data_IF_194707547754
#
_entry.id   IF_194707547754
#
_cell.length_a   1.000
_cell.length_b   1.000
_cell.length_c   1.000
_cell.angle_alpha   90.00
_cell.angle_beta   90.00
_cell.angle_gamma   90.00
#
_symmetry.space_group_name_H-M   'P 1'
#
loop_
_entity.id
_entity.type
_entity.pdbx_description
1 polymer ?
#
# COMPACT_ATOMS: atom_id res chain seq x y z
N UNK A 1 -0.74 -19.12 -37.61
CA UNK A 1 -1.10 -17.99 -36.87
C UNK A 1 -1.63 -18.07 -35.13
N UNK A 2 -0.67 -17.70 -34.77
CA UNK A 2 -0.77 -17.82 -33.20
C UNK A 2 -1.27 -16.54 -32.67
N UNK A 3 -2.19 -16.89 -31.50
CA UNK A 3 -2.96 -16.44 -30.61
C UNK A 3 -1.73 -15.11 -30.21
N UNK A 4 -2.21 -14.16 -29.91
CA UNK A 4 -1.97 -12.92 -29.02
C UNK A 4 -3.32 -12.40 -28.48
N UNK A 5 -4.00 -12.97 -27.48
CA UNK A 5 -4.29 -12.27 -26.40
C UNK A 5 -3.44 -12.38 -25.31
N UNK A 6 -2.79 -11.72 -24.37
CA UNK A 6 -2.44 -11.40 -23.16
C UNK A 6 -1.29 -10.28 -22.87
N UNK A 7 -1.26 -9.13 -23.45
CA UNK A 7 -0.59 -7.98 -23.06
C UNK A 7 -1.08 -7.09 -21.88
N UNK A 8 -2.46 -7.18 -22.30
CA UNK A 8 -3.72 -6.05 -21.27
C UNK A 8 -3.52 -6.57 -20.35
N UNK A 9 -3.31 -7.96 -20.03
CA UNK A 9 -3.58 -8.62 -18.35
C UNK A 9 -2.81 -8.31 -17.55
N UNK A 10 -1.26 -7.96 -17.61
CA UNK A 10 -0.28 -8.17 -17.02
C UNK A 10 0.30 -6.78 -16.03
N UNK A 11 -0.56 -4.99 -16.77
CA UNK A 11 -0.35 -4.31 -16.03
C UNK A 11 -1.28 -4.19 -14.85
N UNK A 12 -2.30 -4.69 -14.45
CA UNK A 12 -3.46 -4.34 -13.50
C UNK A 12 -3.06 -4.66 -12.22
N UNK A 13 -2.33 -5.48 -12.28
CA UNK A 13 -1.72 -6.18 -10.73
C UNK A 13 -0.43 -6.36 -10.25
N UNK A 14 0.86 -5.76 -10.93
CA UNK A 14 2.15 -5.61 -10.54
C UNK A 14 2.87 -4.26 -10.92
N UNK A 15 2.07 -2.94 -10.81
CA UNK A 15 2.91 -2.20 -10.80
C UNK A 15 3.59 -1.86 -9.33
N UNK A 16 4.39 -2.58 -9.57
CA UNK A 16 5.78 -2.12 -8.75
C UNK A 16 6.41 -0.92 -9.09
N UNK A 17 6.47 -0.14 -8.14
CA UNK A 17 6.97 1.54 -8.27
C UNK A 17 8.48 1.48 -7.55
N UNK A 18 9.03 2.57 -8.19
CA UNK A 18 10.71 2.64 -7.16
C UNK A 18 10.84 3.54 -6.31
N UNK A 19 11.19 3.60 -5.83
CA UNK A 19 11.66 4.52 -4.97
C UNK A 19 11.49 6.03 -5.18
N UNK A 20 11.87 6.70 -6.52
CA UNK A 20 11.95 8.00 -7.07
C UNK A 20 10.53 8.36 -7.78
N UNK A 21 10.30 7.09 -8.21
CA UNK A 21 8.18 7.06 -8.97
C UNK A 21 7.63 7.39 -7.61
N UNK A 22 7.96 6.73 -6.20
CA UNK A 22 7.21 6.95 -5.19
C UNK A 22 7.68 8.43 -4.59
N UNK A 23 8.25 8.51 -4.53
CA UNK A 23 9.05 10.17 -4.24
C UNK A 23 7.86 11.36 -5.00
N UNK A 24 8.10 10.36 -6.51
CA UNK A 24 7.33 11.96 -7.19
C UNK A 24 5.62 11.66 -7.05
N UNK A 25 4.97 9.94 -6.40
CA UNK A 25 3.78 10.10 -6.43
C UNK A 25 3.07 10.43 -4.91
N UNK A 26 3.71 10.36 -3.94
CA UNK A 26 3.68 10.84 -2.62
C UNK A 26 3.72 12.11 -2.26
N UNK A 27 4.74 12.82 -2.85
CA UNK A 27 5.48 14.52 -2.49
C UNK A 27 6.22 14.22 -1.32
N UNK A 28 6.48 12.92 -0.97
CA UNK A 28 7.51 12.66 -0.24
C UNK A 28 9.09 12.88 -1.14
N UNK A 29 9.78 13.19 0.01
CA UNK A 29 11.04 12.73 -0.55
C UNK A 29 11.56 11.92 0.03
N UNK A 30 13.26 11.10 -1.30
CA UNK A 30 13.71 9.43 -0.82
C UNK A 30 14.32 9.78 0.59
N UNK A 31 14.46 10.99 1.26
CA UNK A 31 14.99 10.76 2.13
C UNK A 31 13.98 10.27 3.36
N UNK A 32 12.67 10.94 3.48
CA UNK A 32 11.52 10.68 4.64
C UNK A 32 11.10 9.66 4.09
N UNK A 33 10.89 8.73 2.82
CA UNK A 33 10.56 7.56 2.13
C UNK A 33 11.55 6.42 3.44
N UNK A 34 12.98 6.44 3.18
CA UNK A 34 13.65 5.96 3.91
C UNK A 34 13.37 5.88 5.29
N UNK A 35 13.12 6.92 5.80
CA UNK A 35 13.23 7.45 7.54
C UNK A 35 11.71 6.39 7.40
N UNK A 36 10.58 6.16 6.87
CA UNK A 36 9.15 5.60 6.62
C UNK A 36 9.19 3.97 6.78
N UNK A 37 10.06 3.35 5.91
CA UNK A 37 10.73 2.07 5.70
C UNK A 37 11.39 1.66 7.10
N UNK A 38 12.50 2.33 7.44
CA UNK A 38 12.85 1.76 9.01
C UNK A 38 11.86 1.93 9.70
N UNK A 39 11.14 3.31 10.24
CA UNK A 39 10.28 2.89 11.30
C UNK A 39 8.80 1.65 10.78
N UNK A 40 9.21 1.16 9.87
CA UNK A 40 7.99 0.60 9.15
C UNK A 40 6.23 0.80 8.93
N UNK A 41 6.32 2.22 8.26
CA UNK A 41 5.33 2.99 8.23
C UNK A 41 5.22 2.33 6.65
N UNK A 42 6.41 2.30 5.59
CA UNK A 42 6.32 1.59 4.41
C UNK A 42 7.35 0.19 4.46
N UNK A 43 6.63 -1.25 3.73
CA UNK A 43 7.05 -1.75 3.21
C UNK A 43 7.45 -1.92 1.73
N UNK A 44 8.72 -1.94 1.53
CA UNK A 44 9.16 -2.70 -0.18
C UNK A 44 8.62 -3.88 -0.04
N UNK A 45 9.00 -4.71 -1.26
CA UNK A 45 8.57 -5.37 -1.57
C UNK A 45 9.44 -6.78 -1.30
N UNK A 46 11.13 -6.47 -1.17
CA UNK A 46 12.60 -6.68 -0.45
C UNK A 46 13.05 -5.59 0.19
N UNK A 47 12.93 -5.53 1.14
CA UNK A 47 13.21 -4.80 1.97
C UNK A 47 15.42 -5.01 1.77
N UNK A 48 15.77 -5.76 1.71
CA UNK A 48 17.19 -6.03 1.24
C UNK A 48 18.01 -6.12 -0.16
N UNK A 49 16.97 -6.06 -0.67
CA UNK A 49 17.70 -5.75 -2.24
C UNK A 49 17.02 -4.53 -2.98
N UNK A 50 18.26 -3.60 -2.93
CA UNK A 50 18.14 -2.09 -3.70
C UNK A 50 18.35 -2.42 -5.02
N UNK A 51 17.77 -1.68 -6.12
CA UNK A 51 16.59 -1.14 -5.63
C UNK A 51 15.37 -1.18 -4.87
N UNK A 52 14.53 -0.21 -4.35
CA UNK A 52 13.15 -0.64 -3.57
C UNK A 52 12.74 -0.44 -4.23
N UNK A 53 11.85 -1.57 -4.53
CA UNK A 53 10.10 -1.58 -5.71
C UNK A 53 8.82 -1.94 -3.94
N UNK A 54 7.76 -0.71 -4.81
CA UNK A 54 6.66 -0.47 -3.60
C UNK A 54 5.70 -1.24 -4.36
N UNK A 55 4.43 -1.78 -4.25
CA UNK A 55 2.96 -2.13 -4.55
C UNK A 55 1.92 -1.01 -4.87
N UNK A 56 1.24 -1.03 -5.81
CA UNK A 56 0.78 0.02 -5.97
C UNK A 56 -0.55 0.56 -4.41
N UNK A 57 -1.02 -1.07 -3.61
CA UNK A 57 -1.69 -0.64 -2.88
C UNK A 57 -0.71 0.09 -1.45
N UNK A 58 0.57 -0.03 -1.55
CA UNK A 58 1.82 0.63 -0.84
C UNK A 58 1.28 2.22 -0.98
N UNK A 59 1.33 2.70 -2.14
CA UNK A 59 1.08 4.09 -2.45
C UNK A 59 -0.20 4.53 -2.09
N UNK A 60 -1.22 3.82 -1.97
CA UNK A 60 -2.66 4.01 -1.52
C UNK A 60 -2.46 4.49 -0.04
N UNK A 61 -1.77 3.05 0.90
CA UNK A 61 -1.35 3.78 2.00
C UNK A 61 -0.89 4.80 2.48
N UNK A 62 0.69 5.36 1.70
CA UNK A 62 0.90 6.78 1.84
C UNK A 62 -0.17 7.57 1.88
N UNK A 63 -0.33 7.50 0.72
CA UNK A 63 -1.20 9.25 0.59
C UNK A 63 -2.02 9.35 1.43
N UNK A 64 -2.39 8.05 1.93
CA UNK A 64 -3.44 8.08 3.11
C UNK A 64 -2.60 8.63 4.67
N UNK A 65 -1.66 7.97 4.54
CA UNK A 65 -1.02 8.34 5.87
C UNK A 65 -0.73 10.19 5.99
N UNK A 66 -0.27 10.45 4.38
CA UNK A 66 0.23 11.70 4.26
C UNK A 66 -0.89 12.97 4.57
N UNK A 67 -2.02 12.62 3.79
CA UNK A 67 -3.14 13.52 3.98
C UNK A 67 -3.47 13.78 5.67
N UNK A 68 -3.43 12.35 7.04
CA UNK A 68 -3.62 12.35 7.86
C UNK A 68 -2.92 13.22 8.80
N UNK A 69 -1.70 12.88 8.42
CA UNK A 69 -0.31 13.64 8.93
C UNK A 69 -0.55 15.16 8.45
N UNK A 70 -0.96 15.62 7.55
CA UNK A 70 -1.73 17.31 7.39
C UNK A 70 -2.75 17.18 7.97
N UNK A 71 -3.69 16.82 7.98
CA UNK A 71 -4.98 17.03 8.55
C UNK A 71 -4.98 16.82 10.40
N UNK A 72 -3.95 16.39 10.89
CA UNK A 72 -4.08 15.98 12.20
C UNK A 72 -2.42 16.38 12.85
N UNK A 73 -2.06 17.44 12.04
CA UNK A 73 -0.46 17.52 12.11
C UNK A 73 0.24 16.43 13.38
N UNK A 74 0.30 15.34 12.75
CA UNK A 74 0.81 14.34 13.71
C UNK A 74 2.03 14.36 13.15
N UNK A 75 3.31 13.86 13.95
CA UNK A 75 4.42 13.84 13.47
C UNK A 75 4.66 11.94 13.40
N UNK A 76 5.88 11.91 12.57
CA UNK A 76 6.00 10.45 11.98
C UNK A 76 5.87 9.41 13.19
N UNK A 77 6.17 9.02 13.85
CA UNK A 77 6.07 8.39 15.05
C UNK A 77 4.77 7.76 14.65
N UNK A 78 3.80 9.24 14.91
CA UNK A 78 2.01 9.03 15.00
C UNK A 78 1.50 8.67 13.57
N UNK A 79 2.41 8.91 12.72
CA UNK A 79 1.76 8.70 11.44
C UNK A 79 2.02 6.71 10.98
N UNK A 80 3.01 6.79 11.69
CA UNK A 80 3.47 4.87 11.59
C UNK A 80 2.23 4.03 11.98
N UNK A 81 2.06 4.42 13.70
CA UNK A 81 0.97 4.17 14.74
C UNK A 81 0.00 4.08 13.78
N UNK A 82 -0.64 5.32 12.86
CA UNK A 82 -1.78 5.12 12.27
C UNK A 82 -1.89 4.71 11.28
N UNK A 83 -1.05 4.51 10.44
CA UNK A 83 -0.90 2.85 9.14
C UNK A 83 -1.03 1.95 9.53
N UNK A 84 0.06 1.60 10.93
CA UNK A 84 -0.52 0.03 11.39
C UNK A 84 -1.92 -0.01 11.62
N UNK A 85 -2.63 0.85 12.46
CA UNK A 85 -4.02 0.37 12.50
C UNK A 85 -5.25 0.52 11.41
N UNK A 86 -4.28 1.43 10.19
CA UNK A 86 -5.32 1.28 9.01
C UNK A 86 -5.17 -0.22 8.30
N UNK A 87 -3.97 -0.30 8.29
CA UNK A 87 -3.73 -2.37 7.94
C UNK A 87 -4.13 -2.85 8.75
N UNK A 88 -4.47 -2.86 10.26
CA UNK A 88 -5.22 -3.63 10.45
C UNK A 88 -6.65 -3.67 10.18
N UNK A 89 -7.20 -2.40 10.51
CA UNK A 89 -9.08 -2.28 9.79
C UNK A 89 -9.38 -3.28 8.92
N UNK A 90 -8.02 -2.49 7.54
CA UNK A 90 -8.51 -3.35 6.43
C UNK A 90 -8.09 -4.90 6.34
N UNK A 91 -7.35 -5.08 6.78
CA UNK A 91 -7.14 -6.99 7.48
C UNK A 91 -8.77 -7.61 8.03
N UNK A 92 -8.71 -6.44 9.17
CA UNK A 92 -10.42 -7.01 9.61
C UNK A 92 -11.21 -7.16 9.15
N UNK A 93 -11.73 -6.28 7.93
CA UNK A 93 -12.56 -6.10 6.87
C UNK A 93 -12.53 -6.75 6.06
N UNK A 94 -11.45 -7.60 5.29
CA UNK A 94 -11.21 -8.42 4.57
C UNK A 94 -11.68 -9.86 5.26
N UNK A 95 -11.23 -10.17 6.36
CA UNK A 95 -11.86 -11.43 6.88
C UNK A 95 -13.38 -11.11 7.20
N UNK A 96 -13.56 -10.20 7.73
CA UNK A 96 -15.24 -10.17 7.83
C UNK A 96 -15.83 -10.35 6.49
N UNK A 97 -15.55 -9.68 5.07
CA UNK A 97 -15.57 -10.06 3.76
C UNK A 97 -16.18 -11.60 3.60
N UNK A 98 -14.81 -12.03 3.62
CA UNK A 98 -14.42 -13.84 3.67
C UNK A 98 -15.45 -14.47 4.75
N UNK A 99 -15.55 -14.04 5.46
CA UNK A 99 -17.07 -14.67 6.59
C UNK A 99 -17.89 -14.87 6.37
N UNK A 100 -18.50 -13.13 5.76
CA UNK A 100 -19.84 -13.40 5.19
C UNK A 100 -19.85 -13.78 3.90
N UNK A 101 -19.15 -14.10 2.89
CA UNK A 101 -18.88 -14.72 1.77
C UNK A 101 -19.46 -16.48 1.67
N UNK A 102 -18.76 -16.94 3.05
CA UNK A 102 -19.01 -18.11 3.63
C UNK A 102 -20.17 -18.60 4.17
N UNK A 103 -21.13 -17.53 4.50
CA UNK A 103 -22.70 -17.56 5.00
C UNK A 103 -23.39 -18.09 3.41
N UNK A 104 -24.45 -18.85 3.67
CA UNK A 104 -25.01 -18.85 3.04
C UNK A 104 -26.06 -18.32 2.82
N UNK A 105 -26.05 -17.40 1.44
CA UNK A 105 -27.00 -16.25 1.69
C UNK A 105 -28.55 -16.76 1.28
N UNK A 106 -28.94 -16.70 2.61
CA UNK A 106 -30.25 -16.53 2.61
C UNK A 106 -31.02 -15.62 2.25
N UNK A 107 -31.36 -15.66 0.86
CA UNK A 107 -32.32 -14.71 0.07
C UNK A 107 -33.34 -14.34 0.88
N UNK A 108 -33.62 -12.91 1.40
CA UNK A 108 -34.63 -12.67 1.92
C UNK A 108 -35.98 -12.33 1.50
#
# INVERSE_FOLDING_TARGET
>A
MADEPTETLWLHRYHACSLTEFSDLSGLTETELREWVEVGVLAPDDPATEPWSFSADCLVTVRTACRLRRDFDLDTDSVALLVALLNRVHALEAEVRELRAKLPQVHR
#
